data_IF_895119308581
#
_entry.id   IF_895119308581
#
_cell.length_a   1.000
_cell.length_b   1.000
_cell.length_c   1.000
_cell.angle_alpha   90.00
_cell.angle_beta   90.00
_cell.angle_gamma   90.00
#
_symmetry.space_group_name_H-M   'P 1'
#
loop_
_entity.id
_entity.type
_entity.pdbx_description
1 polymer ?
#
# COMPACT_ATOMS: atom_id res chain seq x y z
N UNK A 1 -44.96 10.01 49.88
CA UNK A 1 -44.40 8.70 49.35
C UNK A 1 -43.38 8.85 48.09
N UNK A 2 -42.60 9.20 48.16
CA UNK A 2 -41.26 8.34 48.62
C UNK A 2 -41.25 6.92 48.61
N UNK A 3 -41.45 6.22 47.09
CA UNK A 3 -40.34 4.91 46.91
C UNK A 3 -40.87 4.46 45.33
N UNK A 4 -39.79 5.45 45.12
CA UNK A 4 -40.10 4.54 43.48
C UNK A 4 -38.74 5.33 42.46
N UNK A 5 -37.62 5.42 42.74
CA UNK A 5 -36.40 5.89 42.50
C UNK A 5 -35.06 5.28 42.59
N UNK A 6 -35.16 3.89 42.07
CA UNK A 6 -34.00 2.77 42.42
C UNK A 6 -34.38 1.69 41.80
N UNK A 7 -34.84 1.61 40.42
CA UNK A 7 -34.51 0.55 39.18
C UNK A 7 -34.04 0.71 37.63
N UNK A 8 -34.26 1.84 37.67
CA UNK A 8 -34.56 2.70 36.35
C UNK A 8 -32.75 2.83 35.89
N UNK A 9 -31.80 3.23 36.69
CA UNK A 9 -30.24 3.74 36.89
C UNK A 9 -29.09 2.54 36.46
N UNK A 10 -29.63 1.19 36.11
CA UNK A 10 -28.56 -0.21 36.33
C UNK A 10 -28.83 -0.54 35.31
N UNK A 11 -29.99 -0.32 34.06
CA UNK A 11 -30.14 -1.64 33.27
C UNK A 11 -29.30 -0.60 31.77
N UNK A 12 -29.10 0.90 31.92
CA UNK A 12 -28.88 1.46 30.96
C UNK A 12 -27.11 1.55 30.25
N UNK A 13 -26.81 1.09 31.70
CA UNK A 13 -25.17 1.31 31.46
C UNK A 13 -24.28 -0.18 31.43
N UNK A 14 -25.00 -0.94 31.01
CA UNK A 14 -25.16 -2.62 30.90
C UNK A 14 -25.18 -3.13 29.49
N UNK A 15 -25.54 -2.35 28.58
CA UNK A 15 -25.79 -2.99 27.13
C UNK A 15 -24.77 -1.96 26.01
N UNK A 16 -23.73 -0.90 26.50
CA UNK A 16 -22.92 -0.11 26.08
C UNK A 16 -21.45 -0.72 25.95
N UNK A 17 -20.90 -2.23 26.76
CA UNK A 17 -20.17 -2.95 26.55
C UNK A 17 -19.79 -4.13 25.95
N UNK A 18 -20.92 -4.18 25.55
CA UNK A 18 -20.90 -5.59 24.73
C UNK A 18 -20.79 -5.18 22.69
N UNK A 19 -20.48 -4.17 22.45
CA UNK A 19 -20.58 -3.68 21.14
C UNK A 19 -18.90 -3.38 20.97
N UNK A 20 -17.77 -3.97 21.48
CA UNK A 20 -16.74 -4.46 20.81
C UNK A 20 -16.80 -5.34 20.10
N UNK A 21 -15.77 -4.90 19.02
CA UNK A 21 -15.43 -5.97 18.05
C UNK A 21 -16.55 -6.67 17.23
N UNK A 22 -16.47 -6.05 15.81
CA UNK A 22 -17.11 -6.85 14.64
C UNK A 22 -16.60 -5.78 13.95
N UNK A 23 -14.93 -6.20 13.71
CA UNK A 23 -14.12 -6.14 12.63
C UNK A 23 -13.88 -7.44 11.41
N UNK A 24 -14.49 -7.45 10.85
CA UNK A 24 -14.55 -8.94 9.65
C UNK A 24 -13.14 -8.89 9.59
N UNK A 25 -12.44 -9.23 10.55
CA UNK A 25 -10.87 -9.72 10.25
C UNK A 25 -10.85 -11.22 9.35
N UNK A 26 -10.76 -11.30 8.00
CA UNK A 26 -10.37 -12.60 6.91
C UNK A 26 -10.50 -13.75 7.96
N UNK A 27 -10.96 -14.70 8.03
CA UNK A 27 -10.27 -15.73 9.00
C UNK A 27 -8.98 -15.95 8.51
N UNK A 28 -8.21 -16.25 9.05
CA UNK A 28 -6.69 -16.57 8.83
C UNK A 28 -6.96 -18.37 8.93
N UNK A 29 -6.71 -18.76 7.67
CA UNK A 29 -6.92 -19.87 6.64
C UNK A 29 -5.24 -20.60 7.23
N UNK A 30 -5.12 -21.38 8.61
CA UNK A 30 -3.66 -22.02 8.85
C UNK A 30 -3.19 -22.65 8.24
N UNK A 31 -3.66 -23.21 6.68
CA UNK A 31 -2.90 -24.15 5.74
C UNK A 31 -2.49 -23.03 5.09
N UNK A 32 -2.11 -21.75 4.92
CA UNK A 32 -1.74 -20.67 4.09
C UNK A 32 -0.08 -20.89 4.05
N UNK A 33 0.43 -21.35 3.03
CA UNK A 33 1.78 -21.28 2.68
C UNK A 33 2.12 -20.15 2.06
N UNK A 34 3.44 -19.07 1.67
CA UNK A 34 3.79 -18.51 0.88
C UNK A 34 3.17 -18.63 -0.77
N UNK A 35 2.56 -19.70 -1.34
CA UNK A 35 2.27 -19.70 -2.56
C UNK A 35 0.44 -19.29 -2.34
N UNK A 36 -0.05 -19.30 -0.86
CA UNK A 36 -1.33 -18.39 -1.04
C UNK A 36 -1.64 -17.79 -0.26
N UNK A 37 -0.45 -16.52 -0.65
CA UNK A 37 -1.68 -15.15 0.19
C UNK A 37 -2.66 -14.94 -1.23
N UNK A 38 -4.02 -14.90 -0.45
CA UNK A 38 -5.11 -14.00 -1.62
C UNK A 38 -4.72 -12.83 -1.57
N UNK A 39 -3.16 -12.49 -2.04
CA UNK A 39 -2.58 -11.32 -2.50
C UNK A 39 -3.55 -9.95 -3.04
N UNK A 40 -4.33 -10.38 -3.99
CA UNK A 40 -5.62 -9.70 -4.65
C UNK A 40 -6.62 -9.52 -3.67
N UNK A 41 -7.39 -10.24 -2.40
CA UNK A 41 -8.58 -10.25 -1.78
C UNK A 41 -7.88 -9.32 -0.44
N UNK A 42 -6.89 -9.36 -0.31
CA UNK A 42 -5.87 -8.64 0.99
C UNK A 42 -6.44 -6.93 0.56
N UNK A 43 -5.32 -6.94 -1.17
CA UNK A 43 -5.22 -5.47 -1.25
C UNK A 43 -6.76 -4.73 -1.89
N UNK A 44 -7.61 -5.38 -2.40
CA UNK A 44 -9.12 -5.19 -2.36
C UNK A 44 -9.57 -4.65 -1.31
N UNK A 45 -9.41 -5.57 0.05
CA UNK A 45 -9.96 -5.30 1.38
C UNK A 45 -9.30 -3.71 1.47
N UNK A 46 -8.30 -3.33 1.64
CA UNK A 46 -7.23 -2.38 1.86
C UNK A 46 -7.09 -1.74 0.81
N UNK A 47 -7.71 -1.21 -0.18
CA UNK A 47 -7.47 -0.85 -1.52
C UNK A 47 -7.41 1.06 -1.10
N UNK A 48 -9.09 1.32 -0.68
CA UNK A 48 -9.49 2.72 -0.55
C UNK A 48 -8.13 3.28 1.18
N UNK A 49 -8.17 2.59 1.63
CA UNK A 49 -6.78 3.15 2.70
C UNK A 49 -5.70 3.31 2.19
N UNK A 50 -4.97 2.36 1.07
CA UNK A 50 -3.88 2.34 0.79
C UNK A 50 -3.68 3.60 -0.50
N UNK A 51 -4.95 4.52 -1.31
CA UNK A 51 -5.05 5.15 -2.17
C UNK A 51 -5.32 6.51 -0.87
N UNK A 52 -6.37 6.80 0.01
CA UNK A 52 -6.21 7.95 0.70
C UNK A 52 -4.81 8.31 1.00
N UNK A 53 -4.38 7.01 1.61
CA UNK A 53 -2.92 7.56 2.09
C UNK A 53 -1.89 7.58 1.21
N UNK A 54 -1.82 7.10 0.03
CA UNK A 54 -0.94 7.62 -1.37
C UNK A 54 -1.13 8.90 -1.71
N UNK A 55 -3.17 9.15 -2.12
CA UNK A 55 -2.77 10.65 -2.22
C UNK A 55 -2.65 12.04 -1.28
N UNK A 56 -2.55 11.41 0.04
CA UNK A 56 -1.99 12.09 1.10
C UNK A 56 -0.37 12.35 1.06
N UNK A 57 0.27 11.76 0.86
CA UNK A 57 1.62 11.75 0.34
C UNK A 57 1.76 12.19 -0.93
N UNK A 58 1.24 12.46 -1.83
CA UNK A 58 1.05 13.32 -3.11
C UNK A 58 0.91 14.78 -3.20
N UNK A 59 0.21 14.73 -2.09
CA UNK A 59 -0.03 16.30 -1.93
C UNK A 59 0.97 16.97 -0.82
N UNK A 60 1.55 16.23 0.01
CA UNK A 60 2.56 16.34 0.91
C UNK A 60 3.97 16.34 0.53
N UNK A 61 4.18 16.03 -0.64
CA UNK A 61 5.40 15.68 -1.16
C UNK A 61 5.55 17.15 -2.10
N UNK A 62 4.29 17.97 -2.76
CA UNK A 62 4.76 19.10 -3.68
C UNK A 62 4.59 20.01 -2.68
N UNK A 63 3.75 20.11 -1.18
CA UNK A 63 4.13 20.95 -0.70
C UNK A 63 5.32 20.64 0.26
N UNK A 64 6.30 19.66 -0.10
CA UNK A 64 7.83 19.57 0.81
C UNK A 64 7.35 19.27 1.93
N UNK A 65 6.52 18.67 2.55
CA UNK A 65 6.45 18.47 3.92
C UNK A 65 6.02 16.97 3.94
N UNK A 66 6.97 16.29 3.98
CA UNK A 66 7.59 14.72 3.67
C UNK A 66 6.98 14.06 4.81
N UNK A 67 6.25 13.34 4.65
CA UNK A 67 6.02 12.07 6.03
C UNK A 67 7.10 11.42 6.32
N UNK A 68 7.11 10.78 7.45
CA UNK A 68 8.78 9.82 7.58
C UNK A 68 8.28 8.54 8.20
N UNK A 69 8.75 7.33 7.24
CA UNK A 69 8.84 6.33 7.61
C UNK A 69 10.45 5.61 8.20
N UNK A 70 10.51 5.47 9.38
CA UNK A 70 11.84 4.75 9.81
C UNK A 70 13.29 6.10 9.65
N UNK A 71 12.37 7.46 10.05
CA UNK A 71 13.45 8.33 9.93
C UNK A 71 13.53 8.76 8.37
N UNK A 72 13.72 8.24 7.31
CA UNK A 72 13.64 8.37 5.94
C UNK A 72 12.45 9.11 5.34
N UNK A 73 12.29 10.17 4.39
CA UNK A 73 11.18 10.84 4.08
C UNK A 73 10.53 9.67 3.04
N UNK A 74 9.30 9.70 2.97
CA UNK A 74 8.59 9.15 2.13
C UNK A 74 7.83 10.22 0.92
N UNK A 75 7.71 9.89 -0.08
CA UNK A 75 7.65 10.88 -1.26
C UNK A 75 6.75 10.46 -2.32
N UNK A 76 5.67 10.73 -2.85
CA UNK A 76 5.01 9.75 -4.03
C UNK A 76 5.99 10.00 -5.00
N UNK A 77 5.55 8.78 -6.04
CA UNK A 77 6.22 8.82 -7.32
C UNK A 77 6.10 9.18 -8.33
N UNK A 78 4.77 10.27 -8.10
CA UNK A 78 4.39 11.20 -9.23
C UNK A 78 5.22 12.40 -9.22
N UNK A 79 5.40 12.91 -7.84
CA UNK A 79 6.21 14.00 -7.45
C UNK A 79 7.56 13.48 -7.85
N UNK A 80 8.22 11.76 -7.72
CA UNK A 80 9.32 12.10 -7.84
C UNK A 80 9.91 12.35 -9.45
N UNK A 81 9.31 11.69 -10.57
CA UNK A 81 8.90 11.83 -11.74
C UNK A 81 9.01 13.50 -12.36
N UNK A 82 8.54 14.15 -11.47
CA UNK A 82 8.41 15.66 -11.78
C UNK A 82 9.32 16.58 -11.19
N UNK A 83 10.29 16.02 -10.36
CA UNK A 83 10.77 17.02 -9.53
C UNK A 83 12.32 17.23 -10.32
N UNK A 84 12.99 18.46 -10.09
CA UNK A 84 14.43 18.37 -10.38
C UNK A 84 15.26 17.72 -9.67
N UNK A 85 16.39 16.89 -10.42
CA UNK A 85 17.47 16.42 -10.05
C UNK A 85 17.93 16.67 -8.72
N UNK A 86 18.19 18.52 -8.46
CA UNK A 86 18.60 19.13 -7.14
C UNK A 86 17.92 19.03 -6.41
N UNK A 87 16.72 18.66 -6.32
CA UNK A 87 15.54 18.82 -5.44
C UNK A 87 15.74 17.67 -4.82
N UNK A 88 15.88 16.68 -5.72
CA UNK A 88 15.88 15.44 -5.24
C UNK A 88 17.03 15.08 -4.58
N UNK A 89 18.34 15.69 -4.83
CA UNK A 89 19.83 15.21 -3.85
C UNK A 89 20.36 15.94 -2.96
N UNK A 90 19.20 17.31 -2.45
CA UNK A 90 18.63 17.82 -0.94
C UNK A 90 18.46 16.80 0.06
N UNK A 91 17.69 15.91 -0.77
CA UNK A 91 16.86 14.76 0.22
C UNK A 91 17.73 13.89 0.63
N UNK A 92 18.71 13.55 1.76
CA UNK A 92 19.48 12.56 2.62
C UNK A 92 19.35 11.26 2.04
N UNK A 93 18.81 11.07 2.76
CA UNK A 93 17.44 9.60 2.73
C UNK A 93 15.76 10.05 2.23
N UNK A 94 15.22 8.83 1.13
CA UNK A 94 13.99 9.03 0.68
C UNK A 94 13.76 7.53 0.49
N UNK A 95 12.26 7.31 0.76
CA UNK A 95 11.51 6.14 0.26
C UNK A 95 10.41 6.74 -1.04
N UNK A 96 10.34 6.07 -2.30
CA UNK A 96 9.26 6.56 -3.23
C UNK A 96 8.38 5.24 -3.15
N UNK A 97 7.33 6.21 -2.74
CA UNK A 97 6.01 5.89 -2.73
C UNK A 97 5.03 5.79 -4.12
N UNK A 98 4.84 4.19 -4.63
CA UNK A 98 4.06 4.05 -5.75
C UNK A 98 2.97 3.87 -5.44
N UNK A 99 2.03 4.33 -6.81
CA UNK A 99 0.70 3.59 -7.35
C UNK A 99 0.37 3.34 -8.43
N UNK A 100 0.18 2.29 -9.07
CA UNK A 100 0.73 2.32 -10.57
C UNK A 100 -0.48 1.17 -11.06
N UNK A 101 -1.00 1.11 -12.29
CA UNK A 101 -1.19 -0.15 -12.50
C UNK A 101 -0.42 -0.85 -13.46
N UNK A 102 0.00 -2.50 -12.90
CA UNK A 102 0.67 -3.47 -13.77
C UNK A 102 -0.09 -3.60 -15.22
N UNK A 103 1.49 -3.51 -16.28
CA UNK A 103 1.48 -3.58 -17.70
C UNK A 103 2.26 -4.60 -17.82
N UNK A 104 2.91 -5.36 -17.22
CA UNK A 104 4.03 -6.50 -17.66
C UNK A 104 4.68 -7.03 -16.49
N UNK A 105 4.68 -8.42 -16.29
CA UNK A 105 5.30 -8.78 -14.74
C UNK A 105 6.23 -10.07 -15.51
N UNK A 106 7.69 -9.99 -15.32
CA UNK A 106 8.54 -10.54 -16.14
C UNK A 106 7.95 -12.26 -15.54
N UNK A 107 8.66 -13.24 -16.59
CA UNK A 107 9.04 -14.34 -16.10
C UNK A 107 10.13 -14.85 -15.11
N UNK A 108 9.70 -15.70 -14.34
CA UNK A 108 10.61 -16.52 -12.63
C UNK A 108 11.76 -16.54 -13.78
N UNK A 109 12.87 -15.62 -12.68
CA UNK A 109 14.07 -15.95 -12.64
C UNK A 109 14.70 -15.83 -11.07
N UNK A 110 15.68 -16.58 -11.14
CA UNK A 110 16.15 -17.71 -9.67
C UNK A 110 17.29 -16.39 -8.84
N UNK A 111 17.68 -15.30 -10.76
CA UNK A 111 18.86 -14.98 -10.06
C UNK A 111 18.15 -12.76 -9.92
N UNK A 112 17.34 -12.44 -10.60
CA UNK A 112 17.55 -11.42 -10.59
C UNK A 112 15.89 -11.05 -9.84
N UNK A 113 15.07 -11.64 -9.13
CA UNK A 113 13.61 -11.18 -8.72
C UNK A 113 12.66 -11.11 -10.07
N UNK A 114 11.71 -9.78 -9.48
CA UNK A 114 10.60 -9.84 -10.87
C UNK A 114 10.89 -8.46 -11.12
N UNK A 115 10.60 -8.33 -12.27
CA UNK A 115 10.75 -6.84 -12.98
C UNK A 115 9.27 -6.80 -13.40
N UNK A 116 8.70 -5.59 -13.22
CA UNK A 116 7.25 -5.22 -13.11
C UNK A 116 7.18 -3.97 -13.87
N UNK A 117 6.70 -3.59 -15.21
CA UNK A 117 6.44 -3.22 -15.94
C UNK A 117 4.85 -2.40 -15.48
N UNK A 118 4.90 -1.02 -15.50
CA UNK A 118 3.62 -0.21 -14.19
C UNK A 118 3.15 1.07 -15.20
N UNK A 119 2.66 1.95 -14.98
CA UNK A 119 2.16 3.04 -15.30
C UNK A 119 1.57 3.69 -14.22
N UNK A 120 1.80 4.62 -13.28
CA UNK A 120 1.43 5.68 -12.42
C UNK A 120 0.03 5.67 -12.66
N UNK A 121 -0.51 5.64 -11.39
CA UNK A 121 -2.10 6.00 -11.74
C UNK A 121 -2.66 7.15 -12.07
N UNK A 122 -2.27 8.34 -11.56
CA UNK A 122 -1.89 9.52 -12.12
C UNK A 122 -1.91 9.82 -13.88
N UNK A 123 -1.17 8.83 -14.29
CA UNK A 123 -0.84 8.99 -16.02
C UNK A 123 -1.64 8.38 -16.87
N UNK A 124 -2.69 7.02 -15.72
CA UNK A 124 -3.92 5.94 -16.63
C UNK A 124 -4.34 6.88 -17.35
N UNK A 125 -4.82 6.21 -18.26
CA UNK A 125 -5.63 6.89 -19.60
C UNK A 125 -5.45 8.27 -20.33
N UNK A 126 -3.79 8.17 -20.01
CA UNK A 126 -3.31 9.41 -20.77
C UNK A 126 -2.88 8.63 -21.94
N UNK A 127 -2.64 9.20 -23.71
CA UNK A 127 -1.78 8.79 -24.72
C UNK A 127 -0.45 8.48 -24.35
N UNK A 128 0.12 9.23 -23.43
CA UNK A 128 1.52 9.39 -23.35
C UNK A 128 1.74 9.03 -21.89
N UNK A 129 1.25 7.78 -21.26
CA UNK A 129 1.23 7.51 -20.10
C UNK A 129 2.85 6.59 -20.10
N UNK A 130 4.05 6.81 -19.46
CA UNK A 130 5.25 6.20 -19.44
C UNK A 130 4.81 5.03 -18.58
N UNK A 131 5.34 4.05 -18.77
CA UNK A 131 5.88 2.61 -18.62
C UNK A 131 7.37 2.53 -17.75
N UNK A 132 7.34 2.62 -16.50
CA UNK A 132 8.02 2.34 -15.46
C UNK A 132 8.13 1.23 -15.50
N UNK A 133 9.48 0.78 -14.66
CA UNK A 133 10.08 -0.80 -14.42
C UNK A 133 10.48 -0.44 -12.97
N UNK A 134 9.47 -1.22 -12.42
CA UNK A 134 9.44 -1.54 -10.82
C UNK A 134 10.29 -2.92 -10.55
N UNK A 135 11.18 -2.98 -9.82
CA UNK A 135 12.29 -4.03 -9.47
C UNK A 135 11.79 -5.14 -8.28
N UNK A 136 11.28 -6.16 -7.58
CA UNK A 136 10.52 -6.56 -6.32
C UNK A 136 11.35 -7.99 -6.34
N UNK A 137 11.44 -8.02 -5.37
CA UNK A 137 12.03 -9.75 -4.49
C UNK A 137 11.66 -11.10 -4.63
N UNK A 138 11.87 -11.82 -4.93
CA UNK A 138 11.85 -13.04 -6.01
C UNK A 138 10.43 -13.64 -5.05
N UNK A 139 10.29 -13.15 -3.54
CA UNK A 139 8.97 -13.64 -2.85
C UNK A 139 8.24 -13.12 -3.35
N UNK A 140 7.81 -11.86 -4.33
CA UNK A 140 6.44 -11.45 -4.45
C UNK A 140 5.76 -11.84 -5.41
N UNK A 141 6.34 -13.38 -6.56
CA UNK A 141 6.45 -13.68 -7.75
C UNK A 141 4.90 -14.01 -7.49
N UNK A 142 4.46 -15.09 -6.58
CA UNK A 142 3.22 -15.44 -6.82
C UNK A 142 2.08 -14.24 -6.32
N UNK A 143 2.41 -13.36 -5.19
CA UNK A 143 1.36 -12.33 -5.24
C UNK A 143 1.17 -11.10 -6.33
N UNK A 144 2.22 -11.14 -7.25
CA UNK A 144 2.44 -10.42 -8.44
C UNK A 144 1.71 -11.11 -9.49
N UNK A 145 1.72 -11.91 -10.01
CA UNK A 145 1.23 -13.00 -11.18
C UNK A 145 -0.71 -13.28 -10.53
N UNK A 146 -0.50 -13.25 -9.06
CA UNK A 146 -2.24 -13.25 -8.80
C UNK A 146 -2.90 -12.11 -9.05
N UNK A 147 -2.29 -11.15 -8.67
CA UNK A 147 -3.02 -9.41 -9.18
C UNK A 147 -2.97 -9.34 -10.45
N UNK A 148 -2.14 -9.61 -11.14
CA UNK A 148 -2.07 -9.83 -12.74
C UNK A 148 -1.94 -8.51 -13.49
N UNK A 149 -2.16 -8.81 -14.80
CA UNK A 149 -2.15 -6.66 -16.00
C UNK A 149 -3.20 -6.54 -15.58
N UNK A 150 -3.42 -4.99 -15.62
CA UNK A 150 -4.17 -3.98 -15.24
C UNK A 150 -4.86 -4.26 -13.51
N UNK A 151 -4.02 -4.79 -12.93
CA UNK A 151 -4.46 -4.56 -11.26
C UNK A 151 -3.53 -3.19 -11.02
N UNK A 152 -4.39 -2.69 -9.86
CA UNK A 152 -3.40 -1.65 -9.39
C UNK A 152 -2.72 -2.03 -7.92
N UNK A 153 -1.51 -1.60 -7.59
CA UNK A 153 -0.38 -1.98 -7.00
C UNK A 153 0.26 -0.87 -6.51
N UNK A 154 0.71 -1.02 -5.24
CA UNK A 154 1.25 -0.24 -4.47
C UNK A 154 2.53 -0.05 -3.85
N UNK A 155 3.63 0.44 -4.11
CA UNK A 155 5.07 -0.03 -3.51
C UNK A 155 5.35 0.96 -2.71
N UNK A 156 6.63 0.84 -2.09
CA UNK A 156 7.49 1.73 -1.41
C UNK A 156 8.90 0.97 -2.31
N UNK A 157 9.85 1.95 -2.52
CA UNK A 157 10.98 1.42 -3.49
C UNK A 157 11.82 2.82 -3.23
N UNK A 158 13.09 2.15 -3.41
CA UNK A 158 14.43 2.57 -3.09
C UNK A 158 14.99 3.73 -4.34
N UNK A 159 15.20 4.63 -4.04
CA UNK A 159 15.77 5.41 -4.95
C UNK A 159 17.24 5.37 -5.25
N UNK A 160 17.98 5.83 -6.56
CA UNK A 160 16.86 6.69 -7.83
C UNK A 160 16.37 5.85 -8.88
N UNK A 161 16.80 4.80 -8.87
CA UNK A 161 16.74 3.61 -9.91
C UNK A 161 15.45 2.85 -9.35
N UNK A 162 14.57 2.66 -8.01
CA UNK A 162 13.46 2.37 -8.06
C UNK A 162 13.50 0.24 -8.11
N UNK A 163 15.09 -0.06 -8.17
CA UNK A 163 15.80 -1.16 -8.36
C UNK A 163 15.53 -2.23 -6.74
N UNK A 164 14.72 -1.57 -6.15
CA UNK A 164 14.42 -2.56 -4.88
C UNK A 164 12.60 -1.97 -4.13
N UNK A 165 11.83 -2.25 -4.48
CA UNK A 165 11.12 -2.54 -4.47
C UNK A 165 10.27 -3.17 -3.63
N UNK A 166 9.23 -2.73 -2.44
CA UNK A 166 8.48 -3.78 -1.15
C UNK A 166 6.96 -3.65 -1.68
N UNK A 167 6.52 -4.37 -2.15
CA UNK A 167 5.16 -4.42 -2.63
C UNK A 167 3.97 -4.24 -0.86
N UNK A 168 3.60 -2.91 -0.61
CA UNK A 168 2.41 -2.82 0.32
C UNK A 168 1.14 -3.50 -0.16
N UNK A 169 0.55 -3.90 1.19
CA UNK A 169 -1.19 -3.88 1.12
C UNK A 169 -1.52 -5.59 0.56
N UNK A 170 -0.35 -6.32 0.34
CA UNK A 170 -0.79 -7.61 0.32
C UNK A 170 -0.87 -8.60 0.99
N UNK A 171 -0.48 -7.96 2.56
CA UNK A 171 -1.11 -9.19 3.72
C UNK A 171 0.68 -9.52 4.23
N UNK A 172 1.55 -9.69 3.46
CA UNK A 172 2.95 -10.10 3.89
C UNK A 172 2.88 -9.61 5.51
N UNK A 173 3.44 -10.32 6.20
CA UNK A 173 4.17 -10.57 7.82
C UNK A 173 5.97 -10.24 7.47
N UNK A 174 6.14 -9.38 8.30
CA UNK A 174 7.82 -9.00 8.05
C UNK A 174 8.47 -9.65 9.48
#
# INVERSE_FOLDING_TARGET
MKKLFLCVFFGIFMWQVLYAEDVNEPKYNRYKTWKNIESKQVLEAKEKKLEAYYWQVNKQSFEKNFVRFNGKKVMSHTYFAKASLKDIHNLSTYIVLSEFYIKSISEHNDLDGISVGGVLSEDAGEKKAQVRYFKFAQRYYTALHELGVGAKAYSYCAAPYLTSCILIGIGEKW
#
